data_IF_977748728430
#
_entry.id   IF_977748728430
#
_cell.length_a   1.000
_cell.length_b   1.000
_cell.length_c   1.000
_cell.angle_alpha   90.00
_cell.angle_beta   90.00
_cell.angle_gamma   90.00
#
_symmetry.space_group_name_H-M   'P 1'
#
loop_
_entity.id
_entity.type
_entity.pdbx_description
1 polymer ?
#
# COMPACT_ATOMS: atom_id res chain seq x y z
N UNK A 1 -4.73 5.73 6.72
CA UNK A 1 -3.29 4.89 6.61
C UNK A 1 -2.86 4.81 5.11
N UNK A 2 -1.96 4.07 4.45
CA UNK A 2 -2.04 3.82 3.59
C UNK A 2 -1.48 2.40 3.17
N UNK A 3 -2.20 1.71 1.90
CA UNK A 3 -2.34 0.52 1.59
C UNK A 3 -1.40 -0.25 1.04
N UNK A 4 -0.44 -0.80 1.05
CA UNK A 4 0.41 -1.68 0.39
C UNK A 4 -0.49 -3.05 -0.53
N UNK A 5 0.34 -3.40 -1.51
CA UNK A 5 0.24 -4.60 -2.10
C UNK A 5 -0.10 -5.79 -1.54
N UNK A 6 0.53 -6.53 -0.25
CA UNK A 6 0.97 -7.04 0.85
C UNK A 6 0.19 -6.93 1.44
N UNK A 7 -0.17 -5.98 2.23
CA UNK A 7 -1.08 -6.10 3.44
C UNK A 7 -3.03 -6.06 3.15
N UNK A 8 -2.83 -5.09 1.92
CA UNK A 8 -4.64 -5.63 1.48
C UNK A 8 -4.68 -6.83 0.57
N UNK A 9 -3.64 -7.28 -0.19
CA UNK A 9 -3.94 -8.70 -0.54
C UNK A 9 -4.28 -9.78 0.78
N UNK A 10 -3.72 -9.38 1.78
CA UNK A 10 -3.58 -10.29 3.03
C UNK A 10 -4.98 -9.88 3.98
N UNK A 11 -5.29 -8.85 3.58
CA UNK A 11 -6.67 -8.33 4.21
C UNK A 11 -7.49 -8.92 3.45
N UNK A 12 -8.07 -9.37 1.92
CA UNK A 12 -8.46 -10.04 1.17
C UNK A 12 -9.37 -11.15 1.16
N UNK A 13 -8.03 -11.70 0.95
CA UNK A 13 -7.51 -13.99 0.96
C UNK A 13 -7.37 -14.11 2.19
N UNK A 14 -8.70 -14.87 2.83
CA UNK A 14 -8.78 -15.49 3.82
C UNK A 14 -7.59 -17.09 3.87
N UNK A 15 -6.32 -17.23 3.08
CA UNK A 15 -5.89 -18.30 3.07
C UNK A 15 -4.62 -17.56 2.85
N UNK A 16 -4.28 -16.34 3.45
CA UNK A 16 -3.20 -15.58 3.52
C UNK A 16 -2.84 -15.40 5.40
N UNK A 17 -1.73 -16.20 5.38
CA UNK A 17 -1.26 -15.86 7.21
C UNK A 17 -1.49 -15.06 8.12
N UNK A 18 -1.50 -14.25 7.31
CA UNK A 18 -1.79 -12.67 8.36
C UNK A 18 -3.50 -11.97 8.02
N UNK A 19 -4.28 -12.61 7.66
CA UNK A 19 -5.57 -12.45 6.85
C UNK A 19 -6.00 -11.89 8.10
N UNK A 20 -6.39 -12.16 9.56
CA UNK A 20 -7.23 -12.04 10.79
C UNK A 20 -6.67 -10.92 11.32
N UNK A 21 -5.34 -10.52 11.04
CA UNK A 21 -4.89 -9.00 11.75
C UNK A 21 -5.02 -8.17 10.41
N UNK A 22 -4.65 -8.32 9.42
CA UNK A 22 -5.07 -7.28 8.09
C UNK A 22 -6.97 -6.81 7.81
N UNK A 23 -6.93 -8.08 7.85
CA UNK A 23 -8.73 -7.82 7.86
C UNK A 23 -9.20 -7.02 8.63
N UNK A 24 -8.83 -7.32 10.27
CA UNK A 24 -9.11 -6.64 11.42
C UNK A 24 -8.68 -5.07 11.25
N UNK A 25 -7.22 -4.69 10.75
CA UNK A 25 -6.69 -3.33 10.81
C UNK A 25 -7.50 -2.35 10.08
N UNK A 26 -8.05 -3.09 8.18
CA UNK A 26 -8.64 -2.57 7.19
C UNK A 26 -10.30 -1.98 8.08
N UNK A 27 -10.93 -2.81 8.80
CA UNK A 27 -12.31 -3.19 9.30
C UNK A 27 -12.39 -1.84 10.40
N UNK A 28 -11.13 -1.61 11.25
CA UNK A 28 -10.89 -0.65 12.07
C UNK A 28 -10.52 0.71 12.33
N UNK A 29 -10.22 0.29 11.03
CA UNK A 29 -9.19 1.85 10.54
C UNK A 29 -9.68 2.93 10.40
N UNK A 30 -9.68 3.93 11.00
CA UNK A 30 -10.60 5.53 10.43
C UNK A 30 -10.24 5.98 8.90
N UNK A 31 -11.34 6.09 8.28
CA UNK A 31 -11.29 6.81 6.44
C UNK A 31 -10.32 7.86 6.56
N UNK A 32 -9.86 8.28 5.97
CA UNK A 32 -9.43 7.50 3.86
C UNK A 32 -8.85 6.84 4.54
N UNK A 33 -8.27 5.52 4.08
CA UNK A 33 -7.26 4.60 3.31
C UNK A 33 -6.83 4.95 2.20
N UNK A 34 -5.43 5.74 2.27
CA UNK A 34 -5.29 5.75 0.88
C UNK A 34 -4.72 4.66 -0.15
N UNK A 35 -4.96 4.54 -1.03
CA UNK A 35 -4.42 3.51 -2.56
C UNK A 35 -4.14 4.21 -3.27
N UNK A 36 -2.70 3.43 -3.89
CA UNK A 36 -2.23 4.15 -4.83
C UNK A 36 -2.53 3.11 -6.15
N UNK A 37 -2.83 3.92 -7.51
CA UNK A 37 -3.23 3.20 -8.46
C UNK A 37 -2.29 2.13 -8.76
N UNK A 38 -0.98 2.27 -8.54
CA UNK A 38 0.24 1.20 -8.93
C UNK A 38 -0.27 0.00 -7.90
N UNK A 39 -0.33 0.22 -6.60
CA UNK A 39 -0.91 -1.13 -5.85
C UNK A 39 -1.99 -1.30 -6.62
N UNK A 40 -2.95 -0.78 -6.64
CA UNK A 40 -4.57 -1.08 -7.39
C UNK A 40 -3.87 -2.23 -8.10
N UNK A 41 -2.96 -1.67 -9.56
CA UNK A 41 -2.23 -2.31 -10.63
C UNK A 41 -1.71 -3.75 -10.14
N UNK A 42 -0.93 -3.93 -8.89
CA UNK A 42 -0.14 -5.06 -9.03
C UNK A 42 -1.30 -5.80 -8.34
N UNK A 43 -2.25 -5.47 -7.07
CA UNK A 43 -3.40 -6.22 -6.70
C UNK A 43 -3.97 -7.06 -7.63
N UNK A 44 -4.66 -5.86 -8.26
CA UNK A 44 -5.87 -6.59 -9.99
C UNK A 44 -4.73 -7.59 -10.16
N UNK A 45 -3.92 -7.89 -10.88
CA UNK A 45 -2.83 -8.97 -11.29
C UNK A 45 -2.79 -10.11 -10.12
N UNK A 46 -2.29 -9.99 -8.93
CA UNK A 46 -2.00 -11.12 -7.99
C UNK A 46 -3.40 -11.54 -7.85
N UNK A 47 -4.18 -11.23 -7.74
CA UNK A 47 -5.55 -11.42 -7.37
C UNK A 47 -6.20 -12.56 -8.43
N UNK A 48 -6.11 -11.83 -9.57
CA UNK A 48 -6.37 -12.83 -10.91
C UNK A 48 -5.37 -13.99 -10.79
N UNK A 49 -4.09 -14.26 -10.46
CA UNK A 49 -3.61 -14.50 -10.55
C UNK A 49 -3.63 -15.73 -9.59
N UNK A 50 -3.41 -15.50 -8.30
CA UNK A 50 -3.66 -16.78 -7.29
C UNK A 50 -5.27 -16.75 -6.60
N UNK A 51 -6.09 -15.99 -6.14
CA UNK A 51 -7.15 -16.02 -6.08
C UNK A 51 -8.61 -16.56 -6.95
N UNK A 52 -8.57 -15.82 -8.10
CA UNK A 52 -9.68 -15.58 -8.91
C UNK A 52 -10.27 -14.34 -9.47
N UNK A 53 -11.33 -14.57 -10.83
CA UNK A 53 -11.83 -13.53 -10.96
C UNK A 53 -12.68 -12.67 -9.94
N UNK A 54 -13.38 -13.63 -9.76
CA UNK A 54 -14.41 -12.97 -8.78
C UNK A 54 -13.84 -12.36 -7.60
N UNK A 55 -13.06 -12.41 -6.86
CA UNK A 55 -11.91 -11.61 -5.52
C UNK A 55 -11.31 -10.65 -6.90
N UNK A 56 -10.72 -10.60 -7.70
CA UNK A 56 -10.81 -8.90 -8.60
C UNK A 56 -11.78 -8.14 -8.63
N UNK A 57 -12.82 -8.63 -9.18
CA UNK A 57 -14.04 -7.96 -9.22
C UNK A 57 -14.72 -7.42 -8.10
N UNK A 58 -14.18 -8.09 -7.08
CA UNK A 58 -14.75 -7.53 -5.71
C UNK A 58 -14.28 -6.36 -5.44
N UNK A 59 -12.89 -6.95 -5.36
CA UNK A 59 -11.82 -5.38 -5.17
C UNK A 59 -12.35 -4.09 -6.16
N UNK A 60 -12.18 -4.24 -7.50
CA UNK A 60 -12.63 -3.37 -8.61
C UNK A 60 -13.58 -2.56 -7.51
N UNK A 61 -15.02 -3.27 -7.34
CA UNK A 61 -16.21 -2.82 -7.45
C UNK A 61 -15.83 -2.19 -5.45
N UNK A 62 -15.18 -2.85 -4.50
CA UNK A 62 -14.54 -1.67 -3.69
C UNK A 62 -14.37 -0.25 -3.53
N UNK A 63 -12.89 -0.62 -4.70
CA UNK A 63 -12.67 0.69 -4.89
C UNK A 63 -13.81 2.11 -5.37
N UNK A 64 -14.29 1.04 -6.59
CA UNK A 64 -15.12 1.93 -7.35
C UNK A 64 -16.37 2.31 -6.38
N UNK A 65 -16.67 2.03 -5.25
CA UNK A 65 -17.64 2.57 -4.17
C UNK A 65 -16.73 3.55 -3.30
N UNK A 66 -15.78 3.61 -3.44
CA UNK A 66 -15.08 4.58 -2.59
C UNK A 66 -14.55 4.18 -0.97
N UNK A 67 -14.68 2.86 -0.59
CA UNK A 67 -14.02 1.50 0.44
C UNK A 67 -12.40 2.10 0.57
N UNK A 68 -11.87 2.51 -0.26
CA UNK A 68 -9.99 2.93 -0.45
C UNK A 68 -10.34 4.13 -1.12
N UNK A 69 -9.65 5.03 -0.61
CA UNK A 69 -9.22 6.41 -1.04
C UNK A 69 -8.16 6.46 -2.62
N UNK A 70 -8.44 5.98 -3.89
CA UNK A 70 -7.40 5.60 -4.76
C UNK A 70 -7.10 7.40 -5.05
N UNK A 71 -5.53 7.33 -5.27
CA UNK A 71 -4.65 8.43 -5.16
C UNK A 71 -4.80 9.05 -6.47
N UNK A 72 -4.63 10.37 -7.10
CA UNK A 72 -4.03 11.13 -8.15
C UNK A 72 -2.37 10.83 -8.58
N UNK A 73 -1.90 10.13 -9.03
CA UNK A 73 -0.48 10.46 -9.37
C UNK A 73 -0.18 10.46 -10.70
N UNK A 74 0.43 12.04 -10.73
CA UNK A 74 1.14 12.60 -11.90
C UNK A 74 2.22 12.27 -11.93
N UNK A 75 2.64 13.27 -13.15
CA UNK A 75 3.89 13.08 -13.43
C UNK A 75 4.98 14.21 -12.87
N UNK A 76 4.73 15.22 -12.20
CA UNK A 76 5.14 15.69 -10.78
C UNK A 76 5.63 14.51 -9.57
N UNK A 77 4.79 13.55 -9.77
CA UNK A 77 4.94 12.55 -8.61
C UNK A 77 5.38 11.37 -8.98
N UNK A 78 5.74 11.27 -10.51
CA UNK A 78 6.46 10.29 -10.94
C UNK A 78 8.04 10.65 -10.92
N UNK A 79 8.11 11.77 -11.20
CA UNK A 79 9.81 12.38 -10.80
C UNK A 79 10.04 12.56 -9.41
N UNK A 80 9.18 12.60 -8.31
CA UNK A 80 9.30 12.53 -6.83
C UNK A 80 9.63 10.93 -6.31
N UNK A 81 8.74 9.98 -7.09
CA UNK A 81 9.14 8.51 -6.68
C UNK A 81 10.35 8.00 -7.73
N UNK A 82 11.03 9.10 -8.32
CA UNK A 82 12.23 8.68 -8.93
C UNK A 82 13.27 9.27 -7.82
N UNK A 83 13.45 10.14 -7.71
CA UNK A 83 14.18 10.24 -6.61
C UNK A 83 14.16 9.64 -5.20
N UNK A 84 12.56 8.97 -4.81
CA UNK A 84 12.88 7.65 -4.11
C UNK A 84 13.81 6.91 -4.49
N UNK A 85 13.41 6.52 -5.50
CA UNK A 85 14.20 4.98 -5.98
C UNK A 85 15.87 4.72 -6.04
N UNK A 86 16.25 6.54 -6.51
CA UNK A 86 17.44 6.62 -6.78
C UNK A 86 17.90 6.88 -5.02
N UNK A 87 17.28 7.47 -3.68
CA UNK A 87 17.54 7.25 -2.62
C UNK A 87 17.32 6.16 -2.12
N UNK A 88 16.92 5.02 -2.24
CA UNK A 88 16.97 3.66 -1.80
C UNK A 88 17.61 2.81 -3.16
N UNK A 89 18.35 3.14 -3.82
CA UNK A 89 18.76 1.73 -4.82
C UNK A 89 19.02 0.64 -4.26
N UNK A 90 19.89 0.30 -3.15
CA UNK A 90 20.23 -0.69 -2.35
C UNK A 90 19.08 -1.37 -2.26
N UNK A 91 17.74 -1.13 -2.14
CA UNK A 91 16.94 -2.02 -1.76
C UNK A 91 16.23 -2.42 -3.00
N UNK A 92 16.29 -1.91 -4.19
CA UNK A 92 15.49 -1.96 -5.54
C UNK A 92 13.84 -2.15 -5.69
N UNK A 93 13.44 -1.29 -4.73
CA UNK A 93 12.30 -1.13 -4.74
C UNK A 93 11.37 -0.43 -5.76
N UNK A 94 10.27 -0.76 -6.15
CA UNK A 94 9.68 -0.43 -7.52
C UNK A 94 8.66 1.04 -7.56
N UNK A 95 8.00 1.45 -8.10
CA UNK A 95 7.36 2.30 -8.21
C UNK A 95 6.14 2.31 -7.63
N UNK A 96 5.74 0.80 -7.42
CA UNK A 96 3.95 0.71 -6.22
C UNK A 96 4.99 1.42 -4.93
N UNK A 97 6.16 0.98 -4.10
CA UNK A 97 6.91 0.98 -3.10
C UNK A 97 7.14 2.97 -3.08
N UNK A 98 8.02 3.53 -4.37
CA UNK A 98 8.00 4.56 -4.38
C UNK A 98 6.81 5.63 -4.27
N UNK A 99 6.04 5.31 -4.87
CA UNK A 99 4.55 5.86 -5.08
C UNK A 99 3.90 5.93 -3.16
N UNK A 100 4.50 4.79 -2.18
CA UNK A 100 3.48 5.05 -1.25
C UNK A 100 4.46 6.26 0.07
N UNK A 101 5.61 6.02 -0.37
CA UNK A 101 6.54 7.22 -0.12
C UNK A 101 6.02 8.62 -0.06
N UNK A 102 5.58 9.07 -1.55
CA UNK A 102 5.34 10.32 -1.95
C UNK A 102 4.27 10.31 -1.64
N UNK A 103 2.78 9.14 -1.50
CA UNK A 103 1.92 9.63 -1.00
C UNK A 103 1.58 9.61 0.87
N UNK A 104 2.66 9.13 1.21
CA UNK A 104 2.59 9.17 2.57
C UNK A 104 3.88 11.15 3.05
N UNK A 105 4.00 11.18 2.19
CA UNK A 105 4.72 13.30 2.52
C UNK A 105 3.53 13.79 2.05
N UNK A 106 3.02 13.64 0.62
CA UNK A 106 1.49 14.49 0.71
C UNK A 106 0.88 14.79 1.73
N UNK A 107 0.22 13.32 2.10
CA UNK A 107 -0.87 13.49 3.02
C UNK A 107 -0.73 13.33 4.31
N UNK A 108 0.89 13.66 4.82
CA UNK A 108 1.50 13.38 6.21
C UNK A 108 1.03 12.37 7.31
N UNK A 109 0.98 11.42 6.43
CA UNK A 109 0.56 9.92 6.70
C UNK A 109 1.69 9.15 7.09
N UNK A 110 1.98 8.40 8.02
CA UNK A 110 3.01 7.25 8.54
C UNK A 110 2.81 5.94 9.02
N UNK A 111 1.25 5.60 8.80
CA UNK A 111 0.30 4.30 8.87
C UNK A 111 0.58 3.81 7.01
N UNK A 112 1.05 2.30 7.08
CA UNK A 112 1.36 1.61 6.51
C UNK A 112 1.03 0.19 6.62
N UNK A 113 -0.35 -0.31 6.02
CA UNK A 113 -0.23 -1.67 6.07
C UNK A 113 0.14 -2.41 4.82
N UNK A 114 1.81 -3.03 5.28
CA UNK A 114 1.96 -4.31 4.54
C UNK A 114 2.80 -5.05 5.07
N UNK A 115 3.36 -6.29 4.13
CA UNK A 115 4.22 -7.30 4.78
C UNK A 115 5.50 -6.86 4.72
N UNK A 116 6.00 -6.18 4.08
CA UNK A 116 7.40 -6.19 3.43
C UNK A 116 7.97 -5.04 4.26
N UNK A 117 8.41 -5.55 5.44
CA UNK A 117 9.23 -4.84 6.55
C UNK A 117 9.98 -4.55 6.54
N UNK A 118 11.31 -4.96 5.62
CA UNK A 118 12.58 -4.88 5.28
C UNK A 118 12.47 -3.32 4.75
N UNK A 119 11.53 -3.06 3.42
CA UNK A 119 11.81 -1.72 2.75
C UNK A 119 11.03 -0.97 3.67
N UNK A 120 9.85 -1.17 4.12
CA UNK A 120 9.26 -0.11 4.69
C UNK A 120 10.01 0.56 6.32
N UNK A 121 10.36 -0.54 6.80
CA UNK A 121 11.67 0.13 8.32
C UNK A 121 12.96 0.65 7.78
N UNK A 122 13.00 0.32 6.38
CA UNK A 122 14.03 1.27 6.09
C UNK A 122 13.56 2.43 5.26
N UNK A 123 12.75 2.59 4.71
CA UNK A 123 12.36 3.88 4.01
C UNK A 123 12.02 5.21 5.17
N UNK A 124 11.67 6.18 5.11
CA UNK A 124 11.17 7.41 5.81
C UNK A 124 10.45 7.77 5.09
N UNK A 125 8.95 8.48 5.64
CA UNK A 125 8.41 9.42 5.27
C UNK A 125 9.03 10.47 5.40
N UNK A 126 10.01 11.16 6.32
CA UNK A 126 10.35 12.62 6.19
C UNK A 126 11.53 12.30 7.38
N UNK A 127 12.84 13.17 7.04
CA UNK A 127 14.05 13.22 7.81
C UNK A 127 13.81 12.89 9.23
N UNK A 128 12.90 12.82 10.16
CA UNK A 128 12.72 12.22 11.50
C UNK A 128 11.08 11.52 11.80
N UNK A 129 10.63 10.89 10.23
CA UNK A 129 9.13 10.35 10.55
C UNK A 129 9.41 9.08 9.87
N UNK A 130 9.67 7.54 10.62
CA UNK A 130 9.38 6.32 10.09
C UNK A 130 8.07 6.14 9.79
N UNK A 131 8.50 5.23 9.33
CA UNK A 131 6.80 4.59 8.67
C UNK A 131 6.52 3.28 10.09
N UNK A 132 5.13 3.40 10.77
CA UNK A 132 4.73 2.78 11.61
C UNK A 132 3.60 1.84 10.56
N UNK A 133 4.87 0.68 10.58
CA UNK A 133 4.25 -0.55 10.03
C UNK A 133 3.05 -1.69 10.47
N UNK A 134 2.31 -1.88 9.90
CA UNK A 134 1.25 -2.68 10.47
C UNK A 134 1.06 -3.99 9.42
N UNK A 135 1.00 -5.12 10.49
CA UNK A 135 0.33 -5.16 11.64
C UNK A 135 1.15 -5.07 12.72
N UNK A 136 2.56 -5.09 12.27
CA UNK A 136 3.87 -5.46 13.61
C UNK A 136 3.45 -3.97 14.38
N UNK A 137 3.89 -3.19 13.86
CA UNK A 137 4.27 -2.37 14.90
C UNK A 137 2.76 -1.78 16.02
N UNK A 138 2.54 -2.00 16.29
CA UNK A 138 1.40 -1.57 17.44
C UNK A 138 1.66 -0.17 18.41
#
# INVERSE_FOLDING_TARGET
MLLDTSGLLSALDESQRYHHECAALVGEASPPLLLSPFVLAELDYLLMRNVGRRAQAALLEEVARGAYQLELFGAADVARAKEVVEQYADLEIGLADASIVVLARRHAVTEVLTLDERHFRAMRVERRKRFKVLPFDR
#
